data_IF_845963477825
#
_entry.id   IF_845963477825
#
_cell.length_a   1.000
_cell.length_b   1.000
_cell.length_c   1.000
_cell.angle_alpha   90.00
_cell.angle_beta   90.00
_cell.angle_gamma   90.00
#
_symmetry.space_group_name_H-M   'P 1'
#
loop_
_entity.id
_entity.type
_entity.pdbx_description
1 polymer ?
#
# COMPACT_ATOMS: atom_id res chain seq x y z
N UNK A 1 -0.96 -55.27 29.49
CA UNK A 1 -0.70 -54.97 28.60
C UNK A 1 -1.36 -53.57 28.26
N UNK A 2 -2.41 -53.12 29.12
CA UNK A 2 -2.92 -51.67 28.63
C UNK A 2 -2.46 -50.29 28.59
N UNK A 3 -1.95 -50.02 29.52
CA UNK A 3 -0.94 -49.28 29.90
C UNK A 3 -0.24 -48.20 28.63
N UNK A 4 0.42 -49.19 27.54
CA UNK A 4 1.11 -48.88 27.06
C UNK A 4 0.56 -47.89 26.00
N UNK A 5 -0.56 -48.69 25.67
CA UNK A 5 -1.28 -48.17 24.56
C UNK A 5 -2.32 -46.70 24.60
N UNK A 6 -2.79 -46.99 26.30
CA UNK A 6 -3.24 -45.35 26.63
C UNK A 6 -2.45 -44.72 26.47
N UNK A 7 -0.45 -44.45 26.91
CA UNK A 7 0.05 -43.93 26.85
C UNK A 7 0.53 -43.30 25.49
N UNK A 8 0.46 -44.46 24.70
CA UNK A 8 0.14 -43.90 23.13
C UNK A 8 -0.39 -43.39 22.33
N UNK A 9 -1.65 -43.26 22.99
CA UNK A 9 -3.15 -42.34 22.56
C UNK A 9 -3.17 -41.35 22.84
N UNK A 10 -3.06 -41.07 24.09
CA UNK A 10 -2.70 -39.29 24.73
C UNK A 10 -1.58 -39.03 24.33
N UNK A 11 -0.43 -39.39 23.75
CA UNK A 11 0.74 -38.58 23.00
C UNK A 11 0.29 -38.03 21.71
N UNK A 12 -0.54 -39.03 20.75
CA UNK A 12 -1.15 -38.56 19.60
C UNK A 12 -2.55 -37.69 19.65
N UNK A 13 -3.10 -37.30 20.35
CA UNK A 13 -4.22 -36.70 20.79
C UNK A 13 -3.52 -35.58 21.15
N UNK A 14 -2.61 -35.27 22.19
CA UNK A 14 -1.64 -34.16 22.53
C UNK A 14 -1.26 -33.74 21.27
N UNK A 15 -0.10 -34.25 20.49
CA UNK A 15 0.24 -33.81 19.08
C UNK A 15 -1.13 -33.30 18.63
N UNK A 16 -1.86 -34.09 18.17
CA UNK A 16 -2.74 -33.52 16.92
C UNK A 16 -3.26 -32.09 17.46
N UNK A 17 -3.88 -32.20 19.11
CA UNK A 17 -4.61 -30.17 20.23
C UNK A 17 -3.44 -29.57 19.69
N UNK A 18 -2.30 -29.85 19.52
CA UNK A 18 -1.17 -28.79 19.43
C UNK A 18 -0.76 -28.55 17.82
N UNK A 19 -0.64 -29.48 17.18
CA UNK A 19 -1.30 -29.10 15.41
C UNK A 19 -2.00 -28.41 15.02
N UNK A 20 -3.67 -28.65 15.32
CA UNK A 20 -4.81 -27.12 15.32
C UNK A 20 -4.36 -26.32 16.12
N UNK A 21 -4.17 -26.11 17.38
CA UNK A 21 -3.64 -24.83 18.07
C UNK A 21 -2.58 -23.85 16.83
N UNK A 22 -1.93 -24.93 16.48
CA UNK A 22 -0.33 -24.45 15.34
C UNK A 22 -1.35 -23.89 14.58
N UNK A 23 -2.16 -24.40 13.69
CA UNK A 23 -2.68 -24.04 12.40
C UNK A 23 -3.99 -22.43 12.61
N UNK A 24 -4.94 -23.03 14.06
CA UNK A 24 -5.53 -21.66 14.42
C UNK A 24 -4.60 -20.46 14.71
N UNK A 25 -3.96 -20.81 15.38
CA UNK A 25 -2.86 -19.48 15.52
C UNK A 25 -2.11 -19.07 14.18
N UNK A 26 -1.75 -19.69 13.29
CA UNK A 26 -1.35 -19.23 12.07
C UNK A 26 -2.62 -18.74 11.10
N UNK A 27 -3.41 -19.06 11.29
CA UNK A 27 -4.22 -18.32 10.50
C UNK A 27 -5.30 -17.49 11.34
N UNK A 28 -5.71 -17.03 12.14
CA UNK A 28 -5.51 -16.13 13.14
C UNK A 28 -4.38 -14.85 13.22
N UNK A 29 -3.10 -15.61 13.16
CA UNK A 29 -2.37 -14.29 13.25
C UNK A 29 -1.94 -13.83 11.57
N UNK A 30 -2.51 -14.33 10.52
CA UNK A 30 -2.51 -14.28 9.29
C UNK A 30 -3.39 -13.06 9.17
N UNK A 31 -4.86 -13.70 9.65
CA UNK A 31 -5.74 -12.72 9.52
C UNK A 31 -5.60 -11.28 10.04
N UNK A 32 -5.28 -11.19 11.63
CA UNK A 32 -4.84 -10.13 12.19
C UNK A 32 -3.84 -9.46 11.91
N UNK A 33 -2.56 -9.43 11.48
CA UNK A 33 -1.43 -8.69 11.09
C UNK A 33 -2.03 -8.75 9.61
N UNK A 34 -2.89 -8.69 9.00
CA UNK A 34 -3.15 -8.03 7.54
C UNK A 34 -3.37 -6.62 7.93
N UNK A 35 -4.52 -6.32 9.16
CA UNK A 35 -5.32 -5.71 9.22
C UNK A 35 -4.32 -4.58 10.36
N UNK A 36 -3.53 -5.11 10.50
CA UNK A 36 -2.86 -4.06 11.64
C UNK A 36 -1.43 -3.74 11.34
N UNK A 37 -1.34 -3.24 9.96
CA UNK A 37 -0.04 -2.39 10.13
C UNK A 37 0.46 -1.56 10.92
N UNK A 38 1.08 -2.40 12.09
CA UNK A 38 1.75 -1.11 13.30
C UNK A 38 2.90 -0.44 12.21
N UNK A 39 2.80 0.80 12.42
CA UNK A 39 4.22 1.51 11.81
C UNK A 39 5.28 1.59 13.10
N UNK A 40 5.55 1.14 12.99
CA UNK A 40 6.77 1.33 14.00
C UNK A 40 7.92 2.48 14.19
N UNK A 41 8.04 3.13 13.34
CA UNK A 41 8.88 4.25 13.23
C UNK A 41 8.56 5.49 14.05
N UNK A 42 9.74 6.14 14.33
CA UNK A 42 9.38 7.05 15.98
C UNK A 42 8.42 7.92 15.40
N UNK A 43 8.37 8.22 14.15
CA UNK A 43 7.37 9.44 13.67
C UNK A 43 6.07 9.15 13.03
N UNK A 44 5.47 7.74 12.96
CA UNK A 44 4.42 7.27 12.12
C UNK A 44 4.32 8.00 10.85
N UNK A 45 5.23 7.92 9.88
CA UNK A 45 5.53 8.46 8.90
C UNK A 45 4.81 8.27 8.10
N UNK A 46 3.93 6.82 7.93
CA UNK A 46 2.93 6.21 6.86
C UNK A 46 1.77 6.28 7.44
N UNK A 47 1.20 6.83 9.02
CA UNK A 47 0.08 7.04 9.34
C UNK A 47 -0.63 8.24 9.33
N UNK A 48 -1.87 8.19 8.89
CA UNK A 48 -2.48 9.94 8.60
C UNK A 48 -2.96 10.14 9.87
N UNK A 49 -2.49 11.46 10.60
CA UNK A 49 -3.22 12.31 11.90
C UNK A 49 -4.55 11.94 11.48
N UNK A 50 -5.39 11.87 12.95
CA UNK A 50 -6.35 11.89 13.35
C UNK A 50 -6.68 13.43 12.58
N UNK A 51 -6.21 14.64 12.76
CA UNK A 51 -6.59 15.68 12.02
C UNK A 51 -6.65 14.92 10.34
N UNK A 52 -6.17 14.70 9.53
CA UNK A 52 -5.73 14.77 8.36
C UNK A 52 -7.24 13.48 8.29
N UNK A 53 -7.37 12.53 8.99
CA UNK A 53 -8.58 11.60 9.16
C UNK A 53 -9.75 12.27 8.83
N UNK A 54 -10.44 13.26 10.24
CA UNK A 54 -11.25 13.89 10.12
C UNK A 54 -11.61 14.88 8.87
N UNK A 55 -10.48 15.72 8.14
CA UNK A 55 -10.84 16.31 7.29
C UNK A 55 -11.23 15.74 6.12
N UNK A 56 -10.24 14.52 5.55
CA UNK A 56 -10.65 13.60 4.26
C UNK A 56 -12.03 13.22 5.08
N UNK A 57 -12.46 12.45 5.92
CA UNK A 57 -14.00 12.61 6.24
C UNK A 57 -15.15 14.05 5.97
N UNK A 58 -15.19 14.86 5.78
CA UNK A 58 -15.46 15.96 6.10
C UNK A 58 -15.20 17.00 4.60
N UNK A 59 -14.60 16.45 3.42
CA UNK A 59 -15.12 16.09 2.20
C UNK A 59 -16.96 16.41 1.70
N UNK A 60 -17.24 17.34 1.39
CA UNK A 60 -18.47 17.03 0.93
C UNK A 60 -18.63 16.98 -0.36
N UNK A 61 -17.91 17.72 -1.60
CA UNK A 61 -18.01 17.46 -2.78
C UNK A 61 -16.36 16.43 -3.39
N UNK A 62 -16.81 15.68 -4.29
CA UNK A 62 -16.12 14.69 -5.01
C UNK A 62 -14.85 15.30 -5.55
N UNK A 63 -13.39 15.12 -5.30
CA UNK A 63 -12.43 15.58 -5.51
C UNK A 63 -11.51 13.87 -6.15
N UNK A 64 -11.00 14.98 -7.27
CA UNK A 64 -10.25 13.91 -8.15
C UNK A 64 -8.57 14.25 -8.20
N UNK A 65 -8.11 13.18 -7.62
CA UNK A 65 -6.70 13.26 -7.18
C UNK A 65 -5.68 12.45 -8.39
N UNK A 66 -5.00 12.91 -9.26
CA UNK A 66 -4.60 12.80 -10.42
C UNK A 66 -3.01 12.65 -9.65
N UNK A 67 -2.31 11.38 -9.44
CA UNK A 67 -0.88 11.02 -9.59
C UNK A 67 0.13 10.07 -11.13
N UNK A 68 0.91 11.49 -11.22
CA UNK A 68 1.21 10.92 -12.39
C UNK A 68 2.75 10.56 -12.06
N UNK A 69 3.37 9.36 -12.55
CA UNK A 69 4.31 8.60 -12.00
C UNK A 69 5.06 7.99 -13.53
N UNK A 70 5.84 8.08 -14.09
CA UNK A 70 6.18 7.70 -15.05
C UNK A 70 7.13 6.19 -14.49
N UNK A 71 6.40 5.25 -14.40
CA UNK A 71 6.84 4.04 -13.65
C UNK A 71 7.91 3.29 -15.27
N UNK A 72 7.35 3.14 -16.20
CA UNK A 72 8.41 2.46 -17.34
C UNK A 72 9.91 3.32 -17.39
N UNK A 73 10.15 4.34 -17.41
CA UNK A 73 11.05 5.09 -17.25
C UNK A 73 11.85 4.86 -15.65
N UNK A 74 11.25 4.61 -14.89
CA UNK A 74 12.16 5.01 -13.27
C UNK A 74 12.53 3.82 -13.05
N UNK A 75 12.21 2.55 -14.09
CA UNK A 75 13.18 1.41 -14.08
C UNK A 75 14.77 1.34 -13.47
N UNK A 76 15.31 2.24 -13.78
CA UNK A 76 16.84 2.09 -13.22
C UNK A 76 17.12 3.14 -12.32
N UNK A 77 15.96 4.05 -11.64
CA UNK A 77 15.54 4.65 -10.29
C UNK A 77 15.40 3.91 -9.47
N UNK A 78 15.51 2.78 -8.67
CA UNK A 78 15.17 2.39 -7.72
C UNK A 78 14.22 2.71 -6.47
N UNK A 79 15.39 3.72 -6.09
CA UNK A 79 14.91 4.88 -5.12
C UNK A 79 13.68 5.87 -5.74
N UNK A 80 13.61 6.30 -6.80
CA UNK A 80 12.34 6.72 -7.01
C UNK A 80 10.78 6.16 -7.14
N UNK A 81 11.21 4.73 -7.82
CA UNK A 81 10.31 3.84 -7.50
C UNK A 81 9.94 3.42 -6.00
N UNK A 82 10.78 3.60 -5.13
CA UNK A 82 10.24 2.68 -4.02
C UNK A 82 9.79 3.96 -3.18
N UNK A 83 9.88 5.24 -3.81
CA UNK A 83 9.42 6.51 -3.34
C UNK A 83 8.11 6.81 -4.37
N UNK A 84 7.69 6.67 -5.04
CA UNK A 84 6.26 6.83 -5.77
C UNK A 84 5.60 5.34 -5.34
N UNK A 85 5.88 4.44 -4.66
CA UNK A 85 4.72 3.39 -4.41
C UNK A 85 4.47 3.69 -2.93
N UNK A 86 5.84 4.27 -1.66
CA UNK A 86 4.60 5.08 -0.39
C UNK A 86 3.90 6.02 -0.79
N UNK A 87 4.28 6.99 -1.97
CA UNK A 87 3.04 7.90 -1.96
C UNK A 87 1.92 7.80 -2.90
N UNK A 88 1.97 6.48 -3.64
CA UNK A 88 1.04 5.68 -3.84
C UNK A 88 -0.22 4.96 -2.89
N UNK A 89 0.70 4.45 -1.99
CA UNK A 89 0.34 3.89 -0.89
C UNK A 89 -0.56 4.82 0.20
N UNK A 90 0.06 6.14 0.54
CA UNK A 90 -0.37 7.12 1.47
C UNK A 90 -1.86 7.53 0.88
N UNK A 91 -2.12 7.84 -0.40
CA UNK A 91 -3.03 8.31 -1.46
C UNK A 91 -3.76 6.85 -1.40
N UNK A 92 -3.94 5.93 -1.46
CA UNK A 92 -5.12 5.04 -1.28
C UNK A 92 -5.77 5.52 0.06
N UNK A 93 -4.65 5.35 0.82
CA UNK A 93 -4.80 5.47 2.40
C UNK A 93 -5.94 6.46 2.77
N UNK A 94 -5.31 7.84 2.22
CA UNK A 94 -6.36 8.87 1.91
C UNK A 94 -7.58 8.72 1.46
N UNK A 95 -7.74 8.42 0.17
CA UNK A 95 -8.79 8.04 -0.57
C UNK A 95 -9.67 7.09 0.11
N UNK A 96 -9.04 5.91 1.09
CA UNK A 96 -10.15 5.29 2.30
C UNK A 96 -10.77 5.75 3.55
N UNK A 97 -10.29 7.27 3.84
CA UNK A 97 -10.74 7.85 4.63
C UNK A 97 -12.10 8.73 4.17
N UNK A 98 -11.98 8.76 3.24
CA UNK A 98 -13.03 9.99 2.36
C UNK A 98 -14.27 9.95 2.08
N UNK A 99 -14.94 8.55 2.65
CA UNK A 99 -16.33 8.28 2.41
C UNK A 99 -16.36 7.83 0.59
N UNK A 100 -15.23 7.51 -0.32
CA UNK A 100 -15.75 7.91 -1.81
C UNK A 100 -15.58 8.64 -2.31
N UNK A 101 -15.65 9.92 -1.57
CA UNK A 101 -15.43 11.32 -2.19
C UNK A 101 -13.86 11.95 -2.60
N UNK A 102 -12.93 11.30 -2.34
CA UNK A 102 -11.96 11.42 -3.24
C UNK A 102 -11.37 10.32 -3.96
N UNK A 103 -11.24 10.37 -5.12
CA UNK A 103 -11.07 9.84 -6.25
C UNK A 103 -9.53 9.82 -6.55
N UNK A 104 -8.73 8.59 -6.81
CA UNK A 104 -7.43 8.51 -7.59
C UNK A 104 -7.33 7.63 -9.04
N UNK A 105 -6.82 8.58 -9.61
CA UNK A 105 -6.35 8.38 -10.58
C UNK A 105 -4.86 8.28 -10.64
N UNK A 106 -4.55 6.82 -11.05
CA UNK A 106 -2.89 7.19 -11.63
C UNK A 106 -2.49 6.96 -12.45
N UNK A 107 -1.96 7.62 -13.50
CA UNK A 107 -1.45 7.74 -14.62
C UNK A 107 0.35 7.23 -14.82
N UNK A 108 -0.03 6.68 -15.82
CA UNK A 108 1.85 6.59 -16.36
C UNK A 108 2.13 7.47 -17.40
N UNK A 109 2.50 8.38 -17.57
CA UNK A 109 3.06 9.39 -18.35
C UNK A 109 4.43 8.71 -19.22
N UNK A 110 4.29 8.27 -20.58
CA UNK A 110 5.09 8.01 -21.59
C UNK A 110 5.42 8.60 -22.61
N UNK A 111 6.38 8.55 -22.74
CA UNK A 111 7.15 9.40 -23.60
C UNK A 111 6.36 10.16 -25.13
N UNK A 112 5.90 10.94 -25.71
CA UNK A 112 5.54 10.98 -26.81
C UNK A 112 3.75 10.88 -26.79
N UNK A 113 2.84 10.99 -25.40
CA UNK A 113 1.94 10.04 -25.16
C UNK A 113 0.98 11.22 -25.00
N UNK A 114 -0.47 11.04 -24.80
CA UNK A 114 -1.52 12.08 -24.63
C UNK A 114 -1.56 11.94 -22.86
N UNK A 115 -0.65 10.92 -22.18
CA UNK A 115 -0.41 11.18 -21.02
C UNK A 115 0.57 12.11 -20.43
N UNK A 116 1.86 11.90 -21.76
CA UNK A 116 2.72 12.82 -21.36
C UNK A 116 2.04 14.42 -21.42
N UNK A 117 1.15 14.81 -22.37
CA UNK A 117 0.81 15.69 -23.19
C UNK A 117 -0.78 16.36 -21.96
N UNK A 118 -1.44 15.66 -20.96
CA UNK A 118 -1.98 15.80 -20.18
C UNK A 118 -0.97 16.23 -18.88
N UNK A 119 -0.29 15.22 -18.57
CA UNK A 119 1.00 16.02 -17.98
C UNK A 119 1.39 17.59 -17.66
N UNK A 120 1.84 18.04 -18.84
CA UNK A 120 2.26 19.00 -18.89
C UNK A 120 1.20 20.44 -18.85
N UNK A 121 0.10 19.93 -19.83
CA UNK A 121 -1.35 20.41 -19.61
C UNK A 121 -1.58 21.60 -18.03
N UNK A 122 -1.62 20.11 -17.24
CA UNK A 122 -2.12 19.98 -15.51
C UNK A 122 -0.59 20.94 -15.08
N UNK A 123 0.52 21.39 -15.66
CA UNK A 123 1.27 22.32 -14.92
C UNK A 123 2.76 21.46 -14.55
N UNK A 124 2.59 19.67 -14.57
CA UNK A 124 3.81 19.56 -14.14
C UNK A 124 4.92 19.97 -14.50
N UNK A 125 5.94 19.60 -14.58
CA UNK A 125 7.34 19.41 -14.73
C UNK A 125 8.11 18.42 -14.54
N UNK A 126 8.48 17.74 -15.34
CA UNK A 126 8.73 16.81 -15.67
C UNK A 126 10.81 16.80 -15.46
N UNK A 127 11.50 15.58 -15.34
CA UNK A 127 12.86 15.70 -14.75
C UNK A 127 13.41 15.27 -15.50
N UNK A 128 14.52 15.68 -16.99
CA UNK A 128 15.01 15.28 -17.39
C UNK A 128 16.11 13.96 -16.89
N UNK A 129 15.94 13.09 -17.95
CA UNK A 129 17.39 11.68 -17.34
C UNK A 129 18.47 12.01 -18.80
N UNK A 130 19.30 11.38 -17.87
CA UNK A 130 20.99 11.15 -18.85
C UNK A 130 20.78 10.44 -20.26
N UNK A 131 19.37 10.03 -20.80
CA UNK A 131 18.99 9.37 -21.77
C UNK A 131 18.33 10.54 -22.56
N UNK A 132 17.50 11.55 -22.20
CA UNK A 132 17.21 12.71 -22.89
C UNK A 132 15.73 12.06 -22.38
N UNK A 133 15.19 11.39 -22.07
CA UNK A 133 13.87 10.68 -21.60
C UNK A 133 13.11 12.08 -20.32
N UNK A 134 12.20 12.07 -20.31
CA UNK A 134 12.01 12.82 -19.14
C UNK A 134 10.89 12.19 -18.28
N UNK A 135 10.99 12.10 -17.19
CA UNK A 135 10.19 11.37 -15.73
C UNK A 135 9.40 12.63 -15.30
N UNK A 136 7.51 12.29 -15.07
CA UNK A 136 7.13 12.74 -14.01
C UNK A 136 6.69 12.14 -13.06
N UNK A 137 6.72 12.91 -12.00
CA UNK A 137 5.97 12.73 -10.73
C UNK A 137 5.46 13.78 -9.90
N UNK A 138 4.27 13.42 -9.70
CA UNK A 138 3.73 14.89 -9.32
C UNK A 138 2.04 14.52 -9.58
N UNK A 139 1.27 15.39 -8.45
CA UNK A 139 0.10 15.40 -8.58
C UNK A 139 -0.73 16.72 -8.75
N UNK A 140 -1.96 16.32 -9.19
CA UNK A 140 -3.07 17.52 -9.84
C UNK A 140 -4.03 17.10 -9.15
#
# INVERSE_FOLDING_TARGET
MDTQLSRRAISIATLAVLAVFFVAINLFSNVSFRTSRIDLTEASLFTLSDGTRNMLGAIEEPVTLKFFFSEGLATDFPRIRTYAARVRDMLEEMRSYSDGKLVLEVIDPEPYSETEDRAMTLGLKGAPTTEGDVIYFGLA
#
